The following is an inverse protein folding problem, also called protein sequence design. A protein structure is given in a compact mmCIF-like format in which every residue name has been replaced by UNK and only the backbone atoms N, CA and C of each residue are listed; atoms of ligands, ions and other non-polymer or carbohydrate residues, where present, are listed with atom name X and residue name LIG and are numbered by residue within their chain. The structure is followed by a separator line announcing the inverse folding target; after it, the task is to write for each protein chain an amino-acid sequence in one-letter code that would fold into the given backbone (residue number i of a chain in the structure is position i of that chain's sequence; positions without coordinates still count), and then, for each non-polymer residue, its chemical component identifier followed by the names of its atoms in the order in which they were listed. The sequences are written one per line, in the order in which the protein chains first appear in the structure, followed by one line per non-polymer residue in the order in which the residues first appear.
data_IF_395037526313
#
_entry.id   IF_395037526313
#
_cell.length_a   1.000
_cell.length_b   1.000
_cell.length_c   1.000
_cell.angle_alpha   90.00
_cell.angle_beta   90.00
_cell.angle_gamma   90.00
#
_symmetry.space_group_name_H-M   'P 1'
#
loop_
_entity.id
_entity.type
_entity.pdbx_description
1 polymer ?
#
# COMPACT_ATOMS: atom_id res chain seq x y z
N UNK A 1 -82.51 -13.45 16.80
CA UNK A 1 -81.10 -14.03 16.56
C UNK A 1 -80.63 -13.21 16.49
N UNK A 2 -79.20 -12.00 16.94
CA UNK A 2 -78.50 -12.48 17.42
C UNK A 2 -77.10 -12.88 16.41
N UNK A 3 -76.07 -12.18 16.56
CA UNK A 3 -75.08 -12.67 16.38
C UNK A 3 -73.83 -12.04 15.54
N UNK A 4 -73.24 -11.11 14.73
CA UNK A 4 -71.87 -10.75 15.66
C UNK A 4 -70.78 -11.75 14.49
N UNK A 5 -70.91 -10.61 13.09
CA UNK A 5 -69.97 -10.53 12.70
C UNK A 5 -68.41 -10.08 12.78
N UNK A 6 -68.02 -10.37 13.99
CA UNK A 6 -65.99 -10.18 14.52
C UNK A 6 -64.84 -9.38 13.12
N UNK A 7 -64.22 -8.26 12.68
CA UNK A 7 -63.15 -8.08 12.09
C UNK A 7 -62.64 -6.63 12.32
N UNK A 8 -61.84 -6.86 12.82
CA UNK A 8 -60.18 -6.61 12.78
C UNK A 8 -59.64 -5.21 11.73
N UNK A 9 -60.55 -3.99 12.54
CA UNK A 9 -59.58 -2.86 11.56
C UNK A 9 -58.26 -3.07 12.44
N UNK A 10 -58.34 -2.58 13.55
CA UNK A 10 -57.25 -2.30 14.88
C UNK A 10 -55.76 -2.91 14.43
N UNK A 11 -56.06 -3.98 14.21
CA UNK A 11 -54.67 -4.76 13.61
C UNK A 11 -53.85 -4.27 12.55
N UNK A 12 -54.71 -4.20 11.41
CA UNK A 12 -54.15 -3.41 10.17
C UNK A 12 -53.52 -1.79 10.47
N UNK A 13 -53.71 -1.73 11.37
CA UNK A 13 -53.53 0.30 11.63
C UNK A 13 -52.51 0.23 12.41
N UNK A 14 -52.31 -0.62 13.40
CA UNK A 14 -51.15 -1.26 14.00
C UNK A 14 -49.87 -1.66 13.71
N UNK A 15 -49.84 -2.70 12.15
CA UNK A 15 -49.45 -2.91 11.23
C UNK A 15 -48.29 -2.18 10.60
N UNK A 16 -49.48 -1.14 10.31
CA UNK A 16 -49.20 0.33 9.13
C UNK A 16 -48.31 1.13 9.90
N UNK A 17 -48.29 1.43 11.04
CA UNK A 17 -47.83 2.10 12.16
C UNK A 17 -46.60 1.71 12.75
N UNK A 18 -46.58 0.18 12.65
CA UNK A 18 -45.31 -0.44 12.54
C UNK A 18 -44.08 -0.80 11.50
N UNK A 19 -44.56 -0.69 10.70
CA UNK A 19 -44.17 -0.96 9.04
C UNK A 19 -43.38 0.98 8.97
N UNK A 20 -44.20 1.77 9.27
CA UNK A 20 -44.05 3.51 8.95
C UNK A 20 -42.86 3.44 9.75
N UNK A 21 -42.76 3.18 11.19
CA UNK A 21 -41.62 3.40 12.25
C UNK A 21 -40.59 2.69 11.54
N UNK A 22 -40.74 1.77 11.45
CA UNK A 22 -39.46 0.34 10.66
C UNK A 22 -39.19 0.94 9.59
N UNK A 23 -39.71 2.05 8.60
CA UNK A 23 -39.31 2.48 7.39
C UNK A 23 -37.94 3.99 8.16
N UNK A 24 -38.72 4.58 8.77
CA UNK A 24 -37.94 5.64 9.83
C UNK A 24 -37.17 5.46 10.40
N UNK A 25 -37.07 4.52 11.03
CA UNK A 25 -35.72 3.77 11.86
C UNK A 25 -34.58 3.40 10.69
N UNK A 26 -35.37 2.74 9.50
CA UNK A 26 -34.46 2.02 8.02
C UNK A 26 -33.69 3.26 7.73
N UNK A 27 -34.39 4.57 7.32
CA UNK A 27 -33.97 5.99 7.02
C UNK A 27 -33.22 6.42 7.60
N UNK A 28 -32.77 6.62 9.12
CA UNK A 28 -31.79 6.76 9.76
C UNK A 28 -30.42 5.98 10.41
N UNK A 29 -30.13 4.81 9.36
CA UNK A 29 -29.16 4.41 9.52
C UNK A 29 -28.23 4.94 9.12
N UNK A 30 -27.12 5.89 9.70
CA UNK A 30 -25.82 6.39 9.30
C UNK A 30 -25.41 5.66 7.56
N UNK A 31 -25.47 6.33 6.79
CA UNK A 31 -24.17 5.57 5.00
C UNK A 31 -23.89 5.43 6.09
N UNK A 32 -22.85 4.45 4.86
CA UNK A 32 -21.44 3.78 5.48
C UNK A 32 -20.72 5.24 5.01
N UNK A 33 -20.33 5.71 6.02
CA UNK A 33 -19.20 6.57 5.33
C UNK A 33 -17.99 5.82 4.40
N UNK A 34 -18.20 6.11 3.62
CA UNK A 34 -17.13 5.70 2.60
C UNK A 34 -16.03 6.58 2.88
N UNK A 35 -14.72 5.90 3.98
CA UNK A 35 -13.85 6.87 4.79
C UNK A 35 -13.29 7.81 3.37
N UNK A 36 -13.51 8.92 2.98
CA UNK A 36 -12.73 9.03 2.01
C UNK A 36 -11.52 9.61 2.37
N UNK A 37 -10.74 8.87 1.60
CA UNK A 37 -9.36 8.71 1.62
C UNK A 37 -8.85 10.13 0.81
N UNK A 38 -8.52 10.94 1.89
CA UNK A 38 -7.74 11.87 1.70
C UNK A 38 -6.36 11.48 0.71
N UNK A 39 -5.88 12.12 -0.07
CA UNK A 39 -4.85 11.82 -0.71
C UNK A 39 -3.54 11.39 0.44
N UNK A 40 -3.29 9.85 0.21
CA UNK A 40 -2.47 9.37 0.52
C UNK A 40 -1.73 8.29 -0.92
N UNK A 41 -0.29 8.14 -0.23
CA UNK A 41 0.50 7.60 -1.13
C UNK A 41 -0.53 6.66 -2.04
N UNK A 42 -0.26 6.65 -3.46
CA UNK A 42 -1.21 5.80 -4.56
C UNK A 42 -0.25 5.46 -5.58
N UNK A 43 -1.01 3.81 -5.93
CA UNK A 43 -0.18 3.22 -6.69
C UNK A 43 -0.56 3.46 -8.08
N UNK A 44 0.15 4.23 -9.07
CA UNK A 44 -0.18 4.32 -10.44
C UNK A 44 0.28 3.87 -11.33
N UNK A 45 1.11 2.50 -11.26
CA UNK A 45 1.27 1.80 -11.96
C UNK A 45 2.04 0.39 -11.55
N UNK A 46 1.64 -0.77 -12.66
CA UNK A 46 2.13 -2.12 -12.34
C UNK A 46 2.24 -2.96 -13.57
N UNK A 47 3.68 -3.47 -13.62
CA UNK A 47 3.52 -4.17 -15.33
C UNK A 47 4.70 -5.34 -14.55
N UNK A 48 4.21 -6.43 -14.97
CA UNK A 48 5.28 -7.54 -14.71
C UNK A 48 5.62 -7.53 -15.74
N UNK A 49 7.37 -8.18 -16.26
CA UNK A 49 7.75 -8.62 -17.34
C UNK A 49 8.56 -9.62 -16.94
N UNK A 50 8.59 -10.64 -18.48
CA UNK A 50 9.42 -11.80 -18.16
C UNK A 50 10.36 -11.43 -18.81
N UNK A 51 12.06 -11.67 -18.28
CA UNK A 51 12.87 -11.94 -18.92
C UNK A 51 14.02 -13.48 -18.95
N UNK A 52 15.30 -13.26 -19.38
CA UNK A 52 15.67 -14.62 -19.88
C UNK A 52 16.20 -15.25 -18.58
N UNK A 53 16.40 -14.18 -17.61
CA UNK A 53 16.57 -14.62 -16.12
C UNK A 53 15.81 -14.77 -15.01
N UNK A 54 14.50 -14.38 -15.34
CA UNK A 54 13.43 -14.50 -14.06
C UNK A 54 12.07 -13.51 -14.27
N UNK A 55 10.99 -13.03 -13.66
CA UNK A 55 10.08 -12.45 -14.14
C UNK A 55 10.30 -11.18 -13.22
N UNK A 56 9.53 -10.01 -13.69
CA UNK A 56 10.30 -8.73 -12.55
C UNK A 56 9.10 -7.82 -13.03
N UNK A 57 8.81 -7.34 -11.25
CA UNK A 57 7.80 -6.44 -11.71
C UNK A 57 8.38 -4.99 -11.42
N UNK A 58 7.72 -3.76 -11.88
CA UNK A 58 7.94 -2.99 -12.18
C UNK A 58 6.88 -1.75 -11.83
N UNK A 59 6.90 -0.74 -11.00
CA UNK A 59 5.88 -0.23 -9.91
C UNK A 59 6.02 1.61 -10.30
N UNK A 60 5.21 1.93 -10.32
CA UNK A 60 4.75 3.74 -9.69
C UNK A 60 4.09 4.04 -8.50
N UNK A 61 4.54 4.98 -8.02
CA UNK A 61 4.16 5.20 -6.89
C UNK A 61 3.97 7.03 -6.79
N UNK A 62 2.54 7.29 -6.56
CA UNK A 62 2.56 8.31 -6.39
C UNK A 62 2.46 8.96 -5.44
N UNK A 63 3.46 9.96 -4.11
CA UNK A 63 2.69 10.58 -3.24
C UNK A 63 3.00 11.78 -3.25
N UNK A 64 2.90 12.71 -1.69
CA UNK A 64 3.24 14.13 -1.20
C UNK A 64 3.99 13.44 0.24
N UNK A 65 5.53 14.54 0.46
CA UNK A 65 5.54 13.90 1.96
C UNK A 65 5.57 15.09 2.53
N UNK A 66 4.50 14.54 3.81
CA UNK A 66 4.47 15.58 4.80
C UNK A 66 5.31 16.58 5.21
N UNK A 67 5.72 17.52 5.58
CA UNK A 67 6.35 18.28 6.20
C UNK A 67 6.89 18.18 7.17
N UNK A 68 6.60 17.72 8.11
CA UNK A 68 7.36 16.79 9.49
C UNK A 68 8.30 16.25 8.84
N UNK A 69 7.80 15.14 8.03
CA UNK A 69 9.12 13.92 7.24
C UNK A 69 10.42 15.05 6.72
N UNK A 70 9.61 15.96 5.62
CA UNK A 70 10.48 16.67 5.46
C UNK A 70 11.45 17.64 6.37
N UNK A 71 10.86 18.45 7.30
CA UNK A 71 11.86 18.59 8.29
C UNK A 71 12.96 17.97 9.52
N UNK A 72 12.58 16.69 9.04
CA UNK A 72 12.93 15.24 10.06
C UNK A 72 14.72 15.06 8.87
N UNK A 73 14.05 14.95 7.51
CA UNK A 73 15.19 14.82 6.74
C UNK A 73 16.29 16.05 6.61
N UNK A 74 15.72 17.08 6.53
CA UNK A 74 16.72 18.27 6.56
C UNK A 74 17.60 18.60 7.71
N UNK A 75 17.10 18.36 8.56
CA UNK A 75 17.87 17.37 10.01
C UNK A 75 19.12 16.45 10.12
N UNK A 76 19.16 16.22 9.10
CA UNK A 76 20.26 14.67 8.50
C UNK A 76 19.43 13.20 9.19
N UNK A 77 18.40 13.61 9.53
CA UNK A 77 18.07 11.90 9.91
C UNK A 77 17.13 11.75 8.55
N UNK A 78 18.06 9.91 8.98
CA UNK A 78 17.33 8.95 7.59
C UNK A 78 16.25 8.80 7.83
N UNK A 79 15.06 8.59 6.43
CA UNK A 79 13.64 7.69 6.68
C UNK A 79 14.15 6.47 5.39
N UNK A 80 13.36 6.06 5.78
CA UNK A 80 13.41 4.43 5.46
C UNK A 80 11.59 3.95 4.53
N UNK A 81 11.71 4.05 3.39
CA UNK A 81 10.40 3.37 2.78
C UNK A 81 11.07 1.76 2.53
N UNK A 82 9.77 1.08 2.44
CA UNK A 82 9.66 -0.09 1.91
C UNK A 82 8.76 -0.19 1.27
N UNK A 83 9.10 -1.20 -0.23
CA UNK A 83 8.79 -1.41 -1.21
C UNK A 83 8.36 -3.18 -1.02
N UNK A 84 7.35 -3.60 -1.66
CA UNK A 84 6.98 -5.04 -1.37
C UNK A 84 5.99 -5.65 -2.44
N UNK A 85 6.29 -6.47 -2.64
CA UNK A 85 5.55 -7.25 -3.91
C UNK A 85 5.49 -8.88 -3.31
N UNK A 86 4.35 -9.03 -3.50
CA UNK A 86 3.98 -10.68 -3.33
C UNK A 86 3.06 -10.93 -4.53
N UNK A 87 3.14 -12.17 -4.98
CA UNK A 87 2.71 -12.78 -6.11
C UNK A 87 1.82 -13.94 -5.79
N UNK A 88 0.73 -13.97 -6.45
CA UNK A 88 -0.25 -15.22 -6.04
C UNK A 88 -0.58 -15.93 -6.83
N UNK A 89 -0.52 -17.11 -7.26
CA UNK A 89 -1.44 -18.30 -8.40
C UNK A 89 -2.92 -18.68 -7.73
N UNK A 90 -3.66 -18.48 -8.43
CA UNK A 90 -4.95 -18.93 -8.71
C UNK A 90 -5.00 -20.47 -8.69
N UNK A 91 -5.75 -21.04 -7.48
CA UNK A 91 -5.86 -22.53 -7.32
C UNK A 91 -7.43 -22.90 -6.96
N UNK A 92 -7.75 -23.37 -7.86
CA UNK A 92 -9.66 -24.05 -8.33
C UNK A 92 -9.96 -24.85 -6.93
N UNK A 93 -9.39 -25.03 -6.40
CA UNK A 93 -10.19 -25.90 -4.94
C UNK A 93 -9.35 -26.20 -3.77
N UNK A 94 -8.32 -24.84 -3.67
CA UNK A 94 -7.99 -24.03 -2.39
C UNK A 94 -7.20 -23.24 -2.58
N UNK A 95 -6.90 -22.39 -1.06
CA UNK A 95 -6.69 -20.33 -1.26
C UNK A 95 -5.55 -20.46 -1.57
N UNK A 96 -5.26 -19.22 -2.76
CA UNK A 96 -4.03 -18.79 -3.44
C UNK A 96 -3.03 -19.11 -2.94
N UNK A 97 -2.13 -19.51 -3.52
CA UNK A 97 -0.92 -19.96 -2.86
C UNK A 97 0.00 -19.10 -3.32
N UNK A 98 0.50 -18.37 -2.39
CA UNK A 98 1.84 -17.38 -2.08
C UNK A 98 3.06 -18.00 -3.06
N UNK A 99 3.63 -17.61 -4.40
CA UNK A 99 4.19 -18.00 -5.09
C UNK A 99 5.75 -17.38 -5.47
N UNK A 100 6.01 -15.65 -5.08
CA UNK A 100 6.71 -15.32 -4.77
C UNK A 100 6.55 -14.02 -4.23
N UNK A 101 8.10 -13.50 -3.68
CA UNK A 101 7.82 -12.14 -2.47
C UNK A 101 9.20 -11.56 -2.83
N UNK A 102 8.66 -10.60 -2.85
CA UNK A 102 10.04 -9.60 -2.72
C UNK A 102 9.82 -8.48 -2.02
N UNK A 103 11.07 -7.84 -1.32
CA UNK A 103 10.81 -6.75 -0.76
C UNK A 103 12.30 -5.51 -0.87
N UNK A 104 12.25 -4.53 -1.30
CA UNK A 104 13.30 -3.65 -1.23
C UNK A 104 13.08 -2.46 -0.42
N UNK A 105 14.38 -2.36 0.70
CA UNK A 105 14.00 -1.32 1.30
C UNK A 105 15.18 0.04 0.84
N UNK A 106 14.94 1.18 0.74
CA UNK A 106 15.49 2.29 0.49
C UNK A 106 15.18 3.13 1.21
N UNK A 107 16.79 3.92 1.98
CA UNK A 107 16.86 4.54 3.00
C UNK A 107 17.42 5.92 2.41
N UNK A 108 17.00 7.02 2.15
CA UNK A 108 16.82 8.58 1.77
C UNK A 108 17.54 9.47 3.25
N UNK A 109 18.39 9.96 2.92
CA UNK A 109 19.03 11.16 4.40
C UNK A 109 19.69 12.10 3.44
N UNK A 110 19.87 13.42 4.46
CA UNK A 110 20.11 14.42 3.79
C UNK A 110 21.58 14.61 4.18
N UNK A 111 22.60 14.88 3.77
CA UNK A 111 24.28 14.67 4.19
C UNK A 111 24.50 16.23 4.43
N UNK A 112 24.59 17.77 5.37
CA UNK A 112 24.50 18.82 5.53
C UNK A 112 25.72 19.10 5.37
N UNK A 113 26.95 18.32 5.49
CA UNK A 113 28.09 18.72 5.15
C UNK A 113 28.55 19.23 3.30
N UNK A 114 28.01 17.82 2.58
CA UNK A 114 27.78 18.13 1.29
C UNK A 114 26.59 18.14 0.56
N UNK A 115 25.64 18.95 0.88
CA UNK A 115 24.23 19.24 0.22
C UNK A 115 23.54 19.03 -0.31
N UNK A 116 24.28 17.37 -0.27
CA UNK A 116 23.78 16.42 -1.07
C UNK A 116 22.34 15.19 -0.48
N UNK A 117 21.38 14.59 -1.15
CA UNK A 117 20.72 13.83 -0.57
C UNK A 117 20.77 12.21 -1.03
N UNK A 118 20.94 11.58 -0.34
CA UNK A 118 21.64 9.97 -0.62
C UNK A 118 20.38 8.93 -0.66
N UNK A 119 20.30 8.13 -1.24
CA UNK A 119 19.42 7.40 -1.29
C UNK A 119 19.70 5.94 -1.57
N UNK A 120 20.11 5.22 -0.43
CA UNK A 120 20.65 3.64 -0.45
C UNK A 120 19.55 2.84 -0.92
N UNK A 121 19.42 1.42 -1.81
CA UNK A 121 18.81 0.46 -2.08
C UNK A 121 19.28 -0.61 -2.14
N UNK A 122 18.56 -1.33 -1.20
CA UNK A 122 19.00 -2.93 -1.01
C UNK A 122 17.80 -3.83 -1.06
N UNK A 123 18.13 -4.94 -1.87
CA UNK A 123 17.09 -6.19 -1.09
C UNK A 123 16.66 -6.41 0.41
N UNK A 124 17.74 -5.94 1.41
CA UNK A 124 17.79 -6.53 2.37
C UNK A 124 17.71 -5.22 3.50
N UNK A 125 17.00 -5.20 4.59
CA UNK A 125 17.04 -4.24 5.69
C UNK A 125 18.34 -3.48 5.88
N UNK A 126 18.10 -2.18 5.55
CA UNK A 126 19.87 -1.53 6.11
C UNK A 126 20.00 -1.50 7.86
N UNK A 127 20.01 -2.02 8.02
CA UNK A 127 20.74 -1.94 9.53
C UNK A 127 21.96 -0.92 9.44
N UNK A 128 22.07 -0.03 10.25
CA UNK A 128 23.15 1.05 9.96
C UNK A 128 24.14 1.46 9.22
N UNK A 129 25.07 2.70 9.75
CA UNK A 129 25.41 3.13 8.84
C UNK A 129 27.04 2.17 7.94
N UNK A 130 27.26 0.95 8.19
CA UNK A 130 27.64 0.09 7.30
C UNK A 130 27.23 -0.67 7.08
N UNK A 131 26.46 -0.84 6.29
CA UNK A 131 25.33 -2.07 5.38
C UNK A 131 26.47 -3.26 4.73
N UNK A 132 27.13 -4.34 4.84
CA UNK A 132 27.68 -4.99 3.63
C UNK A 132 26.29 -6.05 3.45
N UNK A 133 26.09 -5.31 2.62
CA UNK A 133 25.14 -6.11 1.65
C UNK A 133 25.31 -5.14 -0.19
N UNK A 134 24.47 -5.38 -0.62
CA UNK A 134 24.98 -5.25 -2.19
C UNK A 134 23.24 -4.24 -2.07
N UNK A 135 24.25 -2.92 -2.01
CA UNK A 135 23.25 -1.57 -1.79
C UNK A 135 23.48 -0.95 -3.18
N UNK A 136 22.85 -0.14 -3.98
CA UNK A 136 22.52 0.68 -5.17
C UNK A 136 22.48 2.02 -3.83
N UNK A 137 24.00 2.57 -4.17
CA UNK A 137 23.53 4.14 -3.37
C UNK A 137 23.50 5.21 -5.03
N UNK A 138 22.98 6.22 -4.88
CA UNK A 138 22.47 7.14 -5.49
C UNK A 138 22.44 8.73 -4.61
N UNK A 139 23.23 9.75 -5.09
CA UNK A 139 23.33 10.94 -4.88
C UNK A 139 22.26 11.69 -5.68
N UNK A 140 21.83 13.13 -5.15
CA UNK A 140 20.81 13.91 -5.77
C UNK A 140 21.09 14.99 -5.56
N UNK A 141 21.00 16.05 -6.11
CA UNK A 141 21.23 17.36 -5.35
C UNK A 141 19.99 17.92 -4.73
N UNK A 142 18.77 17.31 -5.54
CA UNK A 142 17.54 17.94 -4.58
C UNK A 142 16.29 17.05 -4.15
N UNK A 143 15.72 17.29 -2.80
CA UNK A 143 14.88 16.35 -2.86
C UNK A 143 13.50 15.88 -3.68
N UNK A 144 13.30 16.68 -4.55
CA UNK A 144 12.56 15.87 -5.29
C UNK A 144 13.58 15.30 -6.44
N UNK A 145 14.64 15.35 -6.97
CA UNK A 145 14.78 14.19 -7.58
C UNK A 145 15.32 12.64 -6.72
N UNK A 146 15.44 12.64 -5.91
CA UNK A 146 15.77 11.82 -4.53
C UNK A 146 14.24 11.03 -4.69
N UNK A 147 12.87 11.95 -4.98
CA UNK A 147 11.66 11.59 -4.37
C UNK A 147 11.17 10.79 -5.83
N UNK A 148 11.27 11.52 -6.69
CA UNK A 148 11.14 10.69 -7.97
C UNK A 148 12.05 9.56 -8.31
N UNK A 149 12.93 9.24 -7.71
CA UNK A 149 13.67 8.22 -7.47
C UNK A 149 12.92 6.87 -7.03
N UNK A 150 12.34 7.58 -5.84
CA UNK A 150 11.89 6.39 -4.82
C UNK A 150 9.91 6.55 -5.05
N UNK A 151 9.53 7.25 -6.03
CA UNK A 151 8.42 6.58 -6.59
C UNK A 151 8.48 5.82 -7.91
N UNK A 152 9.51 5.82 -8.47
CA UNK A 152 9.87 4.72 -9.62
C UNK A 152 10.68 3.49 -9.39
N UNK A 153 9.86 2.25 -8.83
CA UNK A 153 10.27 1.16 -8.24
C UNK A 153 10.49 0.37 -9.12
N UNK A 154 11.76 0.25 -10.27
CA UNK A 154 12.32 -0.08 -11.07
C UNK A 154 13.07 -1.96 -11.07
N UNK A 155 12.05 -3.10 -11.96
CA UNK A 155 13.32 -4.64 -12.02
C UNK A 155 12.73 -4.86 -10.86
N UNK A 156 11.85 -5.16 -9.64
CA UNK A 156 11.96 -6.02 -8.64
C UNK A 156 11.74 -7.32 -9.24
N UNK A 157 12.92 -8.39 -8.80
CA UNK A 157 13.11 -9.70 -9.45
C UNK A 157 12.39 -10.38 -8.49
N UNK A 158 11.17 -10.93 -9.08
CA UNK A 158 9.59 -11.58 -8.33
C UNK A 158 10.85 -13.26 -7.63
N UNK A 159 11.60 -13.82 -9.31
CA UNK A 159 11.54 -15.06 -9.02
C UNK A 159 11.95 -16.09 -10.60
N UNK A 160 12.70 -16.90 -10.41
CA UNK A 160 12.75 -17.52 -12.07
C UNK A 160 10.83 -17.42 -11.88
N UNK A 161 10.75 -18.34 -13.41
CA UNK A 161 10.34 -18.55 -14.06
C UNK A 161 9.32 -19.82 -14.00
N UNK A 162 10.08 -20.61 -13.76
CA UNK A 162 10.13 -22.33 -13.75
C UNK A 162 9.08 -21.62 -12.01
N UNK A 163 9.75 -21.10 -11.24
CA UNK A 163 8.84 -20.93 -10.01
C UNK A 163 7.20 -20.55 -9.72
N UNK A 164 7.15 -19.37 -10.94
CA UNK A 164 6.26 -18.59 -10.62
C UNK A 164 4.79 -19.31 -11.50
N UNK A 165 5.52 -20.22 -12.85
CA UNK A 165 4.13 -20.87 -13.39
C UNK A 165 3.87 -20.39 -14.66
N UNK A 166 3.73 -21.09 -15.90
CA UNK A 166 2.82 -20.14 -16.89
C UNK A 166 1.40 -19.68 -17.06
N UNK A 167 1.34 -19.30 -15.57
CA UNK A 167 -0.19 -18.84 -15.82
C UNK A 167 -0.06 -17.73 -16.72
N UNK A 168 -0.85 -17.26 -17.89
CA UNK A 168 -1.23 -15.64 -18.24
C UNK A 168 -1.47 -14.75 -17.87
N UNK A 169 -1.93 -15.08 -16.62
CA UNK A 169 -2.44 -13.99 -15.06
C UNK A 169 -1.79 -14.03 -14.07
N UNK A 170 -1.43 -13.28 -13.52
CA UNK A 170 -0.82 -13.50 -11.98
C UNK A 170 -1.48 -12.27 -11.34
N UNK A 171 -1.86 -12.84 -10.19
CA UNK A 171 -2.24 -11.53 -9.03
C UNK A 171 -0.94 -11.29 -8.41
N UNK A 172 -0.91 -10.07 -8.40
CA UNK A 172 0.68 -9.33 -7.29
C UNK A 172 -0.39 -8.23 -6.69
N UNK A 173 0.05 -8.32 -5.73
CA UNK A 173 -0.11 -7.52 -4.43
C UNK A 173 1.46 -6.74 -3.87
N UNK A 174 1.10 -5.55 -4.60
CA UNK A 174 2.07 -4.42 -4.23
C UNK A 174 2.10 -3.24 -2.75
N UNK A 175 2.76 -3.49 -2.04
CA UNK A 175 2.61 -2.09 -1.25
C UNK A 175 4.01 -1.68 -0.88
N UNK A 176 3.38 0.10 -0.45
CA UNK A 176 5.01 0.69 -0.52
C UNK A 176 4.49 1.09 0.86
N UNK A 177 4.77 1.57 1.44
CA UNK A 177 5.30 2.28 2.96
C UNK A 177 6.60 2.68 3.39
N UNK A 178 6.07 3.78 4.41
CA UNK A 178 7.06 4.67 5.34
C UNK A 178 7.21 3.56 6.86
N UNK A 179 8.48 3.21 6.71
CA UNK A 179 8.92 2.65 8.00
C UNK A 179 9.79 3.30 8.78
N UNK A 180 8.81 3.61 10.06
CA UNK A 180 8.60 4.48 10.73
C UNK A 180 9.82 3.39 12.16
N UNK A 181 9.56 2.19 11.96
CA UNK A 181 10.37 1.24 13.01
C UNK A 181 12.04 1.54 12.95
N UNK A 182 12.52 2.44 12.47
CA UNK A 182 13.93 2.35 12.39
C UNK A 182 14.41 3.65 12.63
N UNK A 183 13.19 4.53 12.84
CA UNK A 183 13.66 6.10 13.58
C UNK A 183 14.20 5.79 14.64
N UNK A 184 14.67 7.00 15.30
CA UNK A 184 15.16 7.30 16.62
C UNK A 184 14.38 7.14 17.48
N UNK A 185 14.57 6.82 18.54
CA UNK A 185 13.20 6.76 19.49
C UNK A 185 12.46 7.98 19.83
N UNK A 186 13.16 9.38 20.27
CA UNK A 186 12.19 9.97 19.93
C UNK A 186 11.32 10.80 19.18
N UNK A 187 11.35 10.20 17.71
CA UNK A 187 10.22 10.13 16.76
C UNK A 187 9.47 9.25 16.63
N UNK A 188 9.73 7.97 17.35
CA UNK A 188 8.82 6.82 17.01
C UNK A 188 7.75 7.05 18.31
N UNK A 189 7.95 7.91 19.49
CA UNK A 189 6.60 8.41 20.46
C UNK A 189 5.53 9.52 19.52
N UNK A 190 6.70 10.37 18.28
CA UNK A 190 5.35 11.34 17.58
C UNK A 190 4.64 10.62 16.47
N UNK A 191 5.19 9.36 16.39
CA UNK A 191 4.09 8.66 15.37
C UNK A 191 2.95 8.14 16.03
N UNK A 192 2.49 7.71 17.12
CA UNK A 192 1.68 6.93 17.84
C UNK A 192 0.77 8.02 17.57
N UNK A 193 -0.30 8.28 17.01
CA UNK A 193 -1.40 8.84 16.58
C UNK A 193 -1.79 10.16 15.38
N UNK A 194 -0.48 10.68 14.80
CA UNK A 194 -0.45 11.55 13.82
C UNK A 194 -0.91 10.65 12.53
N UNK A 195 -1.45 11.66 11.32
CA UNK A 195 -1.79 11.43 10.27
C UNK A 195 -0.17 11.66 9.60
N UNK A 196 0.58 12.61 9.91
CA UNK A 196 1.40 13.32 9.93
C UNK A 196 3.01 12.57 9.25
N UNK A 197 2.77 11.36 9.27
CA UNK A 197 3.78 9.93 9.29
C UNK A 197 3.54 8.75 8.24
N UNK A 198 2.11 9.29 7.77
CA UNK A 198 1.08 8.13 7.06
C UNK A 198 1.65 8.35 5.43
N UNK A 199 2.36 7.41 4.82
CA UNK A 199 2.56 7.16 3.42
C UNK A 199 2.35 5.47 3.24
N UNK A 200 1.34 5.34 3.06
CA UNK A 200 0.94 3.78 2.52
C UNK A 200 0.43 3.76 1.75
N UNK A 201 0.57 2.73 0.93
CA UNK A 201 -0.31 2.36 0.15
C UNK A 201 -0.47 0.91 -0.71
N UNK A 202 -1.52 0.88 -0.86
CA UNK A 202 -1.82 -1.46 -1.64
C UNK A 202 -2.60 -1.30 -2.25
N UNK A 203 -1.72 -1.89 -3.77
CA UNK A 203 -2.73 -2.12 -4.65
C UNK A 203 -2.21 -3.37 -5.13
N UNK A 204 -4.12 -4.28 -5.34
CA UNK A 204 -4.00 -5.89 -6.10
C UNK A 204 -4.29 -5.76 -7.26
N UNK A 205 -3.56 -6.24 -8.16
CA UNK A 205 -4.06 -6.91 -9.17
C UNK A 205 -3.80 -7.72 -10.51
N UNK A 206 -4.37 -8.47 -11.35
CA UNK A 206 -4.14 -9.13 -12.37
C UNK A 206 -3.19 -8.58 -13.39
N UNK A 207 -2.51 -9.28 -13.03
CA UNK A 207 -1.14 -8.86 -14.21
C UNK A 207 -0.47 -9.79 -15.43
N UNK A 208 -0.81 -9.07 -16.53
CA UNK A 208 -0.01 -10.38 -17.66
C UNK A 208 1.36 -10.26 -17.41
N UNK A 209 1.37 -11.50 -18.04
CA UNK A 209 2.95 -11.63 -17.87
C UNK A 209 3.47 -11.22 -19.18
N UNK A 210 3.98 -10.05 -19.55
CA UNK A 210 4.77 -9.66 -20.85
C UNK A 210 6.09 -9.99 -21.01
N UNK A 211 6.19 -10.89 -22.18
CA UNK A 211 7.98 -10.88 -22.95
C UNK A 211 8.61 -9.70 -23.05
N UNK A 212 9.72 -9.37 -22.36
CA UNK A 212 10.58 -8.36 -22.32
C UNK A 212 11.04 -8.55 -24.03
N UNK A 213 10.50 -7.43 -24.77
CA UNK A 213 10.91 -7.63 -26.36
C UNK A 213 12.27 -7.05 -26.32
#
# INVERSE_FOLDING_TARGET
MKNAESARPRRTVLLAMFLLVWALLLACLPAPAAAQNRPGAAITQMRLEQADDGVYLSAGVQFELPSLVEEVLDKGIAIYFVAEAEMYQERWYWTDRKVAQVTRHMRLAYQPLTRRWRLNVSPVPITGAAGFGISLNQNFDTLGDALEAIKRIGRLRMGDVAEIGDDPLHQVTFRFRLDTSQLPRPFQIGVVGQADWNISAERTAKLALEKQR
#
